data_IF_318467203790
#
_entry.id   IF_318467203790
#
_cell.length_a   1.000
_cell.length_b   1.000
_cell.length_c   1.000
_cell.angle_alpha   90.00
_cell.angle_beta   90.00
_cell.angle_gamma   90.00
#
_symmetry.space_group_name_H-M   'P 1'
#
loop_
_entity.id
_entity.type
_entity.pdbx_description
1 polymer ?
#
# COMPACT_ATOMS: atom_id res chain seq x y z
N UNK A 1 -76.48 -16.06 -4.67
CA UNK A 1 -76.30 -14.65 -5.06
C UNK A 1 -75.07 -14.20 -4.39
N UNK A 2 -73.82 -14.41 -5.78
CA UNK A 2 -74.10 -12.88 -6.53
C UNK A 2 -73.18 -11.91 -6.09
N UNK A 3 -71.70 -11.62 -6.08
CA UNK A 3 -71.17 -10.95 -7.45
C UNK A 3 -71.10 -9.42 -6.91
N UNK A 4 -70.37 -8.56 -6.79
CA UNK A 4 -69.34 -7.95 -7.72
C UNK A 4 -68.47 -7.27 -7.26
N UNK A 5 -66.90 -6.71 -7.26
CA UNK A 5 -66.26 -5.68 -6.82
C UNK A 5 -66.03 -4.30 -7.04
N UNK A 6 -66.17 -3.48 -6.26
CA UNK A 6 -66.02 -2.03 -7.18
C UNK A 6 -64.60 -1.32 -7.47
N UNK A 7 -64.65 -1.10 -8.34
CA UNK A 7 -63.32 0.04 -8.79
C UNK A 7 -63.23 1.19 -8.75
N UNK A 8 -62.54 2.19 -8.83
CA UNK A 8 -62.26 3.37 -9.03
C UNK A 8 -60.67 3.74 -8.36
N UNK A 9 -59.59 4.47 -9.22
CA UNK A 9 -60.34 5.15 -10.66
C UNK A 9 -58.65 5.82 -10.83
N UNK A 10 -57.99 5.69 -11.81
CA UNK A 10 -56.56 5.88 -11.79
C UNK A 10 -56.53 7.75 -11.56
N UNK A 11 -55.14 8.18 -11.49
CA UNK A 11 -54.64 9.56 -12.40
C UNK A 11 -52.83 9.43 -12.32
N UNK A 12 -52.13 9.91 -12.85
CA UNK A 12 -51.01 10.17 -13.27
C UNK A 12 -49.91 8.86 -13.84
N UNK A 13 -49.58 8.87 -14.83
CA UNK A 13 -49.32 10.14 -15.77
C UNK A 13 -47.67 9.70 -16.50
N UNK A 14 -47.70 8.71 -17.36
CA UNK A 14 -46.47 8.65 -18.19
C UNK A 14 -45.89 9.71 -18.53
N UNK A 15 -44.49 10.30 -18.33
CA UNK A 15 -43.60 10.83 -19.22
C UNK A 15 -42.11 10.38 -18.87
N UNK A 16 -41.71 9.91 -20.26
CA UNK A 16 -40.24 9.30 -20.13
C UNK A 16 -39.40 10.96 -20.81
N UNK A 17 -38.56 11.51 -20.19
CA UNK A 17 -37.71 12.40 -20.69
C UNK A 17 -36.44 11.94 -21.06
N UNK A 18 -36.37 12.25 -22.30
CA UNK A 18 -35.38 12.06 -23.03
C UNK A 18 -34.13 13.14 -23.25
N UNK A 19 -33.27 12.95 -23.17
CA UNK A 19 -32.43 13.86 -22.64
C UNK A 19 -32.19 14.97 -23.86
N UNK A 20 -32.28 16.60 -23.45
CA UNK A 20 -32.47 17.53 -24.55
C UNK A 20 -31.60 17.01 -25.92
N UNK A 21 -32.04 17.03 -27.16
CA UNK A 21 -31.29 17.55 -28.51
C UNK A 21 -31.91 18.44 -28.57
N UNK A 22 -30.93 19.90 -28.94
CA UNK A 22 -31.26 21.70 -29.34
C UNK A 22 -30.86 21.50 -30.14
N UNK A 23 -31.05 21.35 -31.79
CA UNK A 23 -30.61 21.68 -33.24
C UNK A 23 -30.40 23.11 -33.00
N UNK A 24 -29.19 23.86 -33.01
CA UNK A 24 -28.90 25.11 -33.51
C UNK A 24 -28.94 25.61 -34.75
N UNK A 25 -30.09 26.42 -35.23
CA UNK A 25 -29.98 26.83 -36.73
C UNK A 25 -28.71 27.99 -37.14
N UNK A 26 -28.45 27.67 -37.97
CA UNK A 26 -27.35 28.84 -38.80
C UNK A 26 -28.17 29.77 -39.39
N UNK A 27 -27.47 30.92 -39.26
CA UNK A 27 -27.30 32.58 -39.91
C UNK A 27 -25.97 32.97 -39.35
N UNK A 28 -25.76 33.32 -41.28
CA UNK A 28 -24.81 34.37 -41.35
C UNK A 28 -24.98 35.80 -41.33
N UNK A 29 -24.14 36.97 -41.42
CA UNK A 29 -23.61 37.36 -42.73
C UNK A 29 -22.34 37.73 -42.81
N UNK A 30 -21.63 38.15 -43.94
CA UNK A 30 -20.72 38.51 -44.39
C UNK A 30 -19.55 40.08 -43.77
N UNK A 31 -18.65 40.08 -43.68
CA UNK A 31 -18.24 41.28 -44.53
C UNK A 31 -16.68 40.62 -44.53
N UNK A 32 -16.00 41.06 -45.48
CA UNK A 32 -14.74 40.97 -45.91
C UNK A 32 -13.91 41.91 -45.70
N UNK A 33 -12.30 42.39 -45.51
CA UNK A 33 -11.53 42.74 -46.19
C UNK A 33 -9.66 42.96 -45.16
N UNK A 34 -9.19 42.33 -46.35
CA UNK A 34 -7.38 42.16 -46.41
C UNK A 34 -6.88 43.35 -45.04
N UNK A 35 -5.20 42.54 -44.55
CA UNK A 35 -4.31 42.19 -45.82
C UNK A 35 -2.69 42.03 -44.45
N UNK A 36 -2.24 41.03 -44.75
CA UNK A 36 -0.90 41.38 -44.72
C UNK A 36 0.32 41.17 -43.16
N UNK A 37 0.75 40.42 -42.79
CA UNK A 37 2.44 40.01 -42.46
C UNK A 37 2.93 38.66 -42.06
N UNK A 38 3.88 38.52 -42.50
CA UNK A 38 4.53 36.87 -42.78
C UNK A 38 5.34 36.94 -41.59
N UNK A 39 5.41 35.57 -40.69
CA UNK A 39 6.38 34.53 -41.13
C UNK A 39 5.83 33.26 -40.91
N UNK A 40 6.25 32.05 -41.35
CA UNK A 40 6.23 30.69 -40.98
C UNK A 40 7.79 30.54 -40.20
N UNK A 41 7.79 28.76 -39.74
CA UNK A 41 7.35 27.52 -40.15
C UNK A 41 7.43 26.33 -39.26
N UNK A 42 5.86 25.47 -39.50
CA UNK A 42 5.88 24.15 -39.65
C UNK A 42 6.79 23.11 -39.16
N UNK A 43 6.52 22.24 -37.86
CA UNK A 43 6.34 21.80 -37.80
C UNK A 43 5.22 20.27 -37.62
N UNK A 44 4.70 18.86 -38.12
CA UNK A 44 3.40 18.24 -38.07
C UNK A 44 3.44 17.37 -37.81
N UNK A 45 2.77 17.58 -36.36
CA UNK A 45 1.85 16.48 -35.57
C UNK A 45 0.49 16.98 -35.29
N UNK A 46 -0.46 16.22 -36.11
CA UNK A 46 -1.80 16.42 -35.27
C UNK A 46 -1.98 16.02 -34.11
N UNK A 47 -1.82 17.05 -33.34
CA UNK A 47 -2.74 17.03 -31.85
C UNK A 47 -4.06 17.54 -31.89
N UNK A 48 -4.90 16.12 -31.94
CA UNK A 48 -6.54 16.35 -32.16
C UNK A 48 -6.53 17.52 -31.03
N UNK A 49 -6.83 18.78 -30.92
CA UNK A 49 -7.01 20.40 -30.86
C UNK A 49 -8.72 20.58 -29.82
N UNK A 50 -8.55 19.38 -28.79
CA UNK A 50 -9.22 19.68 -27.58
C UNK A 50 -8.24 20.79 -26.65
N UNK A 51 -8.61 21.91 -26.86
CA UNK A 51 -7.82 22.99 -26.19
C UNK A 51 -8.60 22.56 -24.67
N UNK A 52 -8.11 22.31 -23.60
CA UNK A 52 -8.74 22.53 -22.48
C UNK A 52 -9.40 23.81 -22.16
N UNK A 53 -10.28 23.72 -22.01
CA UNK A 53 -11.01 25.50 -21.50
C UNK A 53 -10.63 25.38 -20.24
N UNK A 54 -9.89 26.60 -19.51
CA UNK A 54 -9.79 26.89 -18.36
C UNK A 54 -10.75 26.57 -17.40
N UNK A 55 -11.72 27.19 -17.78
CA UNK A 55 -13.20 27.11 -17.34
C UNK A 55 -13.83 25.85 -16.87
N UNK A 56 -13.35 24.94 -17.44
CA UNK A 56 -13.72 22.97 -17.09
C UNK A 56 -13.11 22.81 -16.24
N UNK A 57 -11.70 22.94 -15.99
CA UNK A 57 -10.55 22.30 -14.84
C UNK A 57 -10.93 23.30 -13.62
N UNK A 58 -11.88 24.35 -13.62
CA UNK A 58 -12.03 24.74 -12.38
C UNK A 58 -13.28 24.71 -11.98
N UNK A 59 -14.16 24.46 -12.60
CA UNK A 59 -15.74 23.73 -12.94
C UNK A 59 -15.78 22.30 -11.33
N UNK A 60 -14.65 21.56 -12.27
CA UNK A 60 -14.61 20.37 -11.64
C UNK A 60 -13.75 20.55 -9.92
N UNK A 61 -13.07 21.26 -10.21
CA UNK A 61 -12.36 21.49 -8.65
C UNK A 61 -13.14 22.08 -7.65
N UNK A 62 -14.40 23.27 -8.01
CA UNK A 62 -15.21 23.53 -7.47
C UNK A 62 -16.27 22.24 -6.61
N UNK A 63 -16.59 21.26 -7.24
CA UNK A 63 -17.54 20.15 -7.79
C UNK A 63 -17.01 19.29 -6.50
N UNK A 64 -15.78 18.68 -6.72
CA UNK A 64 -15.05 18.06 -6.07
C UNK A 64 -14.92 18.49 -4.42
N UNK A 65 -14.24 19.59 -4.81
CA UNK A 65 -14.49 20.73 -3.43
C UNK A 65 -15.54 20.46 -2.44
N UNK A 66 -16.62 20.70 -3.27
CA UNK A 66 -17.56 21.07 -2.81
C UNK A 66 -18.39 19.22 -2.15
N UNK A 67 -18.32 18.47 -3.18
CA UNK A 67 -18.50 17.10 -2.61
C UNK A 67 -17.55 16.56 -1.06
N UNK A 68 -16.10 16.83 -1.21
CA UNK A 68 -15.24 16.89 -0.34
C UNK A 68 -15.94 16.88 1.26
N UNK A 69 -16.24 18.39 1.17
CA UNK A 69 -16.66 19.55 2.39
C UNK A 69 -17.85 18.49 2.72
N UNK A 70 -18.88 19.19 1.87
CA UNK A 70 -20.49 19.30 1.95
C UNK A 70 -20.96 17.26 2.48
N UNK A 71 -20.52 16.80 1.15
CA UNK A 71 -21.07 15.23 1.12
C UNK A 71 -19.83 14.31 2.02
N UNK A 72 -17.90 14.21 2.16
CA UNK A 72 -17.49 13.56 2.87
C UNK A 72 -17.51 13.59 4.24
N UNK A 73 -17.03 15.16 4.73
CA UNK A 73 -17.08 15.53 6.06
C UNK A 73 -18.63 15.90 6.68
N UNK A 74 -19.47 16.38 6.08
CA UNK A 74 -20.74 16.90 6.95
C UNK A 74 -21.67 15.77 6.99
N UNK A 75 -21.71 14.39 5.64
CA UNK A 75 -22.30 13.62 5.64
C UNK A 75 -24.04 14.09 4.74
N UNK A 76 -23.75 15.78 4.43
CA UNK A 76 -24.96 15.90 3.93
C UNK A 76 -25.64 15.42 3.04
N UNK A 77 -26.63 14.78 2.48
CA UNK A 77 -27.25 13.98 1.62
C UNK A 77 -26.85 12.60 1.03
N UNK A 78 -26.05 12.03 2.60
CA UNK A 78 -25.98 10.46 2.50
C UNK A 78 -27.19 9.82 2.32
N UNK A 79 -26.93 8.71 1.60
CA UNK A 79 -27.87 7.16 0.94
C UNK A 79 -27.82 6.46 2.02
N UNK A 80 -26.69 6.03 2.35
CA UNK A 80 -25.79 5.32 2.39
C UNK A 80 -24.91 5.39 4.32
N UNK A 81 -24.95 4.53 5.23
CA UNK A 81 -24.54 4.49 6.32
C UNK A 81 -23.44 3.03 6.42
N UNK A 82 -21.78 3.16 6.88
CA UNK A 82 -21.24 2.44 6.86
C UNK A 82 -20.32 2.72 8.01
N UNK A 83 -20.53 1.33 8.90
CA UNK A 83 -19.77 0.90 10.23
C UNK A 83 -18.52 -0.07 9.88
N UNK A 84 -17.67 1.29 10.29
CA UNK A 84 -15.93 0.41 10.25
C UNK A 84 -15.50 0.82 11.82
N UNK A 85 -15.25 -0.14 12.58
CA UNK A 85 -14.66 -0.09 14.30
C UNK A 85 -16.20 0.01 14.60
N UNK A 86 -15.31 1.02 15.54
CA UNK A 86 -16.76 1.66 16.39
C UNK A 86 -16.90 2.86 15.68
N UNK A 87 -17.05 3.66 14.42
CA UNK A 87 -16.87 4.38 13.60
C UNK A 87 -18.23 4.67 12.77
N UNK A 88 -19.03 5.41 12.55
CA UNK A 88 -20.17 5.43 11.42
C UNK A 88 -19.91 6.63 10.61
N UNK A 89 -19.97 6.30 9.20
CA UNK A 89 -19.80 7.56 8.35
C UNK A 89 -20.97 7.14 7.45
N UNK A 90 -21.52 8.47 7.09
CA UNK A 90 -22.50 8.80 6.16
C UNK A 90 -22.43 9.34 4.98
N UNK A 91 -22.19 8.10 3.89
CA UNK A 91 -21.69 8.16 2.78
C UNK A 91 -22.93 8.34 1.17
N UNK A 92 -22.46 8.21 0.32
CA UNK A 92 -23.20 8.33 -1.00
C UNK A 92 -22.73 6.97 -1.70
N UNK A 93 -23.94 6.49 -2.40
CA UNK A 93 -23.57 4.88 -2.48
C UNK A 93 -22.94 5.10 -4.66
N UNK A 94 -23.09 6.53 -4.94
CA UNK A 94 -22.44 6.61 -6.36
C UNK A 94 -21.19 6.84 -5.93
N UNK A 95 -20.47 7.36 -4.98
CA UNK A 95 -19.17 7.49 -4.97
C UNK A 95 -18.62 6.75 -4.10
N UNK A 96 -19.08 5.45 -3.33
CA UNK A 96 -18.50 4.43 -2.87
C UNK A 96 -18.65 3.43 -3.83
N UNK A 97 -19.43 3.34 -5.14
CA UNK A 97 -19.09 2.38 -5.77
C UNK A 97 -18.16 2.27 -6.65
N UNK A 98 -17.05 2.99 -6.84
CA UNK A 98 -15.86 3.19 -6.92
C UNK A 98 -14.74 2.38 -6.31
N UNK A 99 -14.99 2.00 -5.02
CA UNK A 99 -14.18 0.98 -5.01
C UNK A 99 -15.03 -0.61 -4.95
N UNK A 100 -14.16 -1.12 -5.84
CA UNK A 100 -14.86 -2.75 -5.65
C UNK A 100 -15.32 -3.61 -4.52
N UNK A 101 -14.50 -3.06 -3.56
CA UNK A 101 -14.99 -3.93 -2.36
C UNK A 101 -16.53 -3.63 -1.88
N UNK A 102 -16.50 -1.92 -1.88
CA UNK A 102 -17.58 -1.44 -1.31
C UNK A 102 -19.03 -1.44 -2.15
N UNK A 103 -18.13 -1.59 -3.61
CA UNK A 103 -19.39 -1.79 -4.53
C UNK A 103 -19.81 -2.90 -3.89
N UNK A 104 -18.99 -4.51 -3.91
CA UNK A 104 -19.67 -5.68 -3.65
C UNK A 104 -20.33 -5.79 -2.36
N UNK A 105 -20.04 -5.32 -1.65
CA UNK A 105 -20.48 -4.75 -0.40
C UNK A 105 -22.06 -4.18 -0.48
N UNK A 106 -22.03 -3.11 -1.31
CA UNK A 106 -23.21 -2.76 -1.34
C UNK A 106 -24.37 -3.76 -2.33
N UNK A 107 -23.77 -4.30 -3.43
CA UNK A 107 -24.87 -5.31 -4.20
C UNK A 107 -25.38 -7.14 -3.35
N UNK A 108 -24.47 -7.35 -2.05
CA UNK A 108 -24.71 -8.48 -1.50
C UNK A 108 -25.21 -8.17 0.10
N UNK A 109 -25.34 -6.50 0.22
CA UNK A 109 -26.20 -6.32 1.82
C UNK A 109 -27.46 -6.18 1.57
N UNK A 110 -28.56 -6.80 1.89
CA UNK A 110 -29.60 -6.90 2.38
C UNK A 110 -30.06 -5.57 2.65
N UNK A 111 -31.05 -4.91 1.55
CA UNK A 111 -31.84 -3.56 1.73
C UNK A 111 -33.35 -4.02 3.14
N UNK A 112 -32.90 -3.48 3.75
CA UNK A 112 -33.58 -2.73 4.34
C UNK A 112 -34.40 -1.94 4.01
N UNK A 113 -36.15 -1.64 4.00
CA UNK A 113 -36.82 -0.37 3.53
C UNK A 113 -35.87 1.11 4.17
N UNK A 114 -35.82 1.43 3.14
CA UNK A 114 -35.02 3.02 3.94
C UNK A 114 -33.29 3.25 3.49
N UNK A 115 -32.56 3.99 4.60
CA UNK A 115 -31.31 3.89 4.14
C UNK A 115 -30.27 3.15 4.18
N UNK A 116 -29.11 2.53 3.47
CA UNK A 116 -28.43 1.41 3.34
C UNK A 116 -27.59 1.49 4.19
N UNK A 117 -27.42 0.34 4.82
CA UNK A 117 -26.63 0.57 6.08
C UNK A 117 -25.35 -1.21 5.84
N UNK A 118 -24.44 -0.79 5.87
CA UNK A 118 -23.05 -1.49 5.25
C UNK A 118 -22.76 -1.90 6.65
N UNK A 119 -21.61 -2.96 6.85
CA UNK A 119 -20.64 -3.36 7.78
C UNK A 119 -19.24 -3.40 7.24
N UNK A 120 -18.51 -3.22 7.83
CA UNK A 120 -17.44 -3.42 7.16
C UNK A 120 -16.35 -4.47 8.44
N UNK A 121 -16.15 -5.45 8.54
CA UNK A 121 -15.20 -6.21 9.63
C UNK A 121 -13.16 -6.64 9.43
N UNK A 122 -12.86 -5.90 10.12
CA UNK A 122 -11.45 -5.25 10.16
C UNK A 122 -10.76 -6.24 11.17
N UNK A 123 -11.49 -7.47 11.52
CA UNK A 123 -10.65 -8.23 12.80
C UNK A 123 -9.78 -8.98 12.36
N UNK A 124 -9.45 -9.03 10.91
CA UNK A 124 -8.25 -9.51 10.30
C UNK A 124 -7.21 -8.94 10.15
N UNK A 125 -7.76 -7.56 9.93
CA UNK A 125 -6.81 -6.20 9.00
C UNK A 125 -6.13 -5.51 10.21
N UNK A 126 -5.43 -5.88 11.21
CA UNK A 126 -4.95 -5.27 11.93
C UNK A 126 -3.73 -3.59 11.32
N UNK A 127 -3.38 -3.75 10.17
CA UNK A 127 -2.77 -2.74 9.55
C UNK A 127 -4.09 -1.95 8.93
N UNK A 128 -4.98 -2.02 8.88
CA UNK A 128 -6.07 -1.49 8.29
C UNK A 128 -6.89 -0.13 9.35
N UNK A 129 -6.01 1.17 9.92
CA UNK A 129 -6.25 2.03 10.81
C UNK A 129 -7.47 2.42 10.39
N UNK A 130 -8.20 3.31 11.65
CA UNK A 130 -9.58 3.85 11.82
C UNK A 130 -8.82 5.12 10.60
N UNK A 131 -7.59 6.04 10.67
CA UNK A 131 -7.30 7.44 10.19
C UNK A 131 -6.96 6.90 8.39
N UNK A 132 -6.46 5.64 8.28
CA UNK A 132 -5.99 4.89 7.06
C UNK A 132 -6.95 4.65 6.40
N UNK A 133 -8.04 4.28 6.68
CA UNK A 133 -9.84 3.74 6.32
C UNK A 133 -10.34 5.42 6.05
N UNK A 134 -10.53 6.39 6.90
CA UNK A 134 -10.74 7.58 6.57
C UNK A 134 -10.41 8.31 5.34
N UNK A 135 -8.77 8.45 4.97
CA UNK A 135 -8.15 8.56 4.34
C UNK A 135 -8.54 8.42 2.88
N UNK A 136 -8.39 6.95 2.88
CA UNK A 136 -8.86 6.30 1.67
C UNK A 136 -10.51 6.22 1.24
N UNK A 137 -11.29 6.75 2.16
CA UNK A 137 -12.90 6.87 2.06
C UNK A 137 -12.86 8.32 1.18
N UNK A 138 -12.21 9.01 2.07
CA UNK A 138 -12.37 10.89 1.54
C UNK A 138 -11.50 10.59 0.38
N UNK A 139 -10.32 10.14 -0.28
CA UNK A 139 -10.23 9.79 -1.42
C UNK A 139 -11.20 9.69 -2.49
N UNK A 140 -11.84 8.62 -1.93
CA UNK A 140 -13.15 8.39 -3.16
C UNK A 140 -13.41 9.76 -3.50
N UNK A 141 -13.74 10.87 -2.27
CA UNK A 141 -14.27 12.38 -2.83
C UNK A 141 -13.29 13.00 -3.38
N UNK A 142 -12.42 13.16 -3.25
CA UNK A 142 -11.12 14.07 -3.34
C UNK A 142 -9.75 13.77 -3.12
N UNK A 143 -8.88 14.12 -4.29
CA UNK A 143 -7.76 14.08 -4.26
C UNK A 143 -6.86 14.76 -2.98
N UNK A 144 -7.43 15.88 -2.36
CA UNK A 144 -7.16 16.27 -1.37
C UNK A 144 -6.58 15.36 -0.23
N UNK A 145 -7.45 14.55 0.22
CA UNK A 145 -7.39 13.26 1.09
C UNK A 145 -5.45 13.14 0.86
N UNK A 146 -4.84 12.92 -0.22
CA UNK A 146 -3.57 12.75 -0.86
C UNK A 146 -2.38 13.90 0.19
N UNK A 147 -3.11 15.04 0.89
CA UNK A 147 -2.40 15.94 1.87
C UNK A 147 -2.11 15.53 3.27
N UNK A 148 -2.95 14.45 3.60
CA UNK A 148 -3.25 13.81 5.21
C UNK A 148 -2.36 12.64 4.70
N UNK A 149 -1.49 12.48 3.92
CA UNK A 149 -0.71 11.11 4.41
C UNK A 149 0.98 11.74 4.74
N UNK A 150 1.22 10.75 5.88
CA UNK A 150 2.61 11.34 6.63
C UNK A 150 3.45 9.97 6.38
N UNK A 151 4.37 9.87 6.84
CA UNK A 151 5.09 8.62 7.09
C UNK A 151 4.90 7.83 8.44
N UNK A 152 4.22 8.21 9.03
CA UNK A 152 3.93 7.85 10.05
C UNK A 152 2.27 7.06 9.49
N UNK A 153 1.50 7.72 9.01
CA UNK A 153 0.32 7.06 8.85
C UNK A 153 -0.04 6.21 7.26
N UNK A 154 0.84 5.97 6.08
CA UNK A 154 1.09 6.38 5.26
C UNK A 154 1.06 4.62 5.07
N UNK A 155 1.41 3.39 6.14
CA UNK A 155 1.24 2.06 5.46
C UNK A 155 -0.36 1.89 6.04
N UNK A 156 -0.84 2.21 7.19
CA UNK A 156 -2.36 2.14 7.26
C UNK A 156 -2.77 2.78 6.10
N UNK A 157 -2.62 4.02 5.16
CA UNK A 157 -3.48 4.49 4.06
C UNK A 157 -3.45 3.51 2.94
N UNK A 158 -2.19 3.12 2.93
CA UNK A 158 -1.47 1.59 2.09
C UNK A 158 -2.77 0.54 1.59
N UNK A 159 -2.71 0.24 3.05
CA UNK A 159 -3.72 -1.30 3.55
C UNK A 159 -4.77 -0.80 3.31
N UNK A 160 -5.48 0.11 3.63
CA UNK A 160 -7.22 0.79 3.12
C UNK A 160 -7.36 0.81 2.07
N UNK A 161 -6.41 1.37 1.19
CA UNK A 161 -6.61 1.60 -0.09
C UNK A 161 -6.66 0.39 -0.80
N UNK A 162 -5.61 -0.49 -0.66
CA UNK A 162 -5.33 -1.91 -1.13
C UNK A 162 -6.56 -2.86 -0.70
N UNK A 163 -7.17 -2.78 0.51
CA UNK A 163 -8.93 -3.33 0.63
C UNK A 163 -9.53 -2.77 0.03
N UNK A 164 -9.70 -1.61 -0.16
CA UNK A 164 -11.16 -0.91 -0.54
C UNK A 164 -11.06 -1.19 -2.66
N UNK A 165 -9.71 -1.17 -3.17
CA UNK A 165 -9.87 -1.12 -4.33
C UNK A 165 -9.78 0.05 -5.13
N UNK A 166 -9.71 0.29 -6.32
CA UNK A 166 -10.13 1.27 -6.84
C UNK A 166 -9.42 2.47 -6.87
N UNK A 167 -8.37 2.66 -6.43
CA UNK A 167 -7.45 4.18 -5.76
C UNK A 167 -5.99 3.87 -6.13
N UNK A 168 -5.18 2.98 -6.99
CA UNK A 168 -3.95 3.09 -7.40
C UNK A 168 -3.04 4.39 -7.03
N UNK A 169 -3.26 5.33 -7.85
CA UNK A 169 -2.45 6.45 -7.29
C UNK A 169 -2.70 6.48 -5.71
N UNK A 170 -3.61 6.80 -5.14
CA UNK A 170 -3.19 6.80 -3.66
C UNK A 170 -2.65 5.71 -3.14
N UNK A 171 -2.74 4.17 -3.48
CA UNK A 171 -1.44 3.12 -3.11
C UNK A 171 -0.37 3.54 -3.23
N UNK A 172 -0.21 3.85 -4.93
CA UNK A 172 1.32 4.56 -5.36
C UNK A 172 1.90 5.57 -4.52
N UNK A 173 1.04 6.76 -4.07
CA UNK A 173 1.76 7.74 -3.54
C UNK A 173 2.03 7.43 -1.71
N UNK A 174 1.02 6.08 -1.32
CA UNK A 174 1.00 6.19 0.04
C UNK A 174 2.74 4.72 0.04
N UNK A 175 2.34 4.00 -0.62
CA UNK A 175 3.59 3.18 -1.07
C UNK A 175 4.90 4.31 -1.16
N UNK A 176 5.05 5.37 -1.78
CA UNK A 176 6.23 6.15 -2.25
C UNK A 176 6.52 6.67 -0.47
N UNK A 177 5.37 7.04 0.33
CA UNK A 177 5.87 8.01 1.46
C UNK A 177 6.54 6.59 2.60
N UNK A 178 5.86 5.61 2.32
CA UNK A 178 6.42 4.29 2.76
C UNK A 178 7.87 4.30 3.19
N UNK A 179 8.59 3.94 1.54
CA UNK A 179 9.69 3.86 1.25
C UNK A 179 10.93 5.16 1.73
N UNK A 180 9.96 6.25 1.64
CA UNK A 180 11.14 7.21 2.18
C UNK A 180 10.96 7.47 3.44
N UNK A 181 10.15 6.64 4.39
CA UNK A 181 10.19 6.80 5.73
C UNK A 181 11.42 6.00 6.32
N UNK A 182 11.75 5.30 5.39
CA UNK A 182 12.81 3.87 5.94
C UNK A 182 14.06 4.60 6.31
N UNK A 183 14.24 4.26 7.62
CA UNK A 183 16.03 4.94 8.21
C UNK A 183 16.32 4.18 9.35
N UNK A 184 17.22 4.91 9.69
CA UNK A 184 18.35 3.86 10.97
C UNK A 184 17.22 4.08 11.72
N UNK A 185 16.59 4.87 12.18
CA UNK A 185 15.33 4.83 13.63
C UNK A 185 14.28 4.40 13.26
N UNK A 186 13.67 4.01 12.12
CA UNK A 186 12.90 3.35 11.67
C UNK A 186 12.56 2.19 10.64
N UNK A 187 14.18 1.75 11.13
CA UNK A 187 13.46 0.56 10.50
C UNK A 187 13.09 -1.01 11.39
N UNK A 188 13.36 -0.33 12.88
CA UNK A 188 12.92 -1.69 13.89
C UNK A 188 11.63 -1.43 13.72
N UNK A 189 10.56 -1.05 13.41
CA UNK A 189 8.84 -0.98 13.56
C UNK A 189 8.97 -1.81 11.99
N UNK A 190 10.05 -0.95 10.97
CA UNK A 190 9.54 -2.50 9.67
C UNK A 190 9.67 -3.60 9.85
N UNK A 191 10.56 -3.97 10.44
CA UNK A 191 11.29 -5.17 11.00
C UNK A 191 10.23 -6.51 11.57
N UNK A 192 9.63 -5.84 12.49
CA UNK A 192 8.11 -6.06 13.08
C UNK A 192 7.04 -6.17 12.22
N UNK A 193 7.14 -5.52 11.23
CA UNK A 193 5.56 -5.34 10.12
C UNK A 193 6.21 -6.51 9.31
N UNK A 194 7.48 -7.01 8.77
CA UNK A 194 8.15 -7.91 8.08
C UNK A 194 7.43 -9.17 8.49
N UNK A 195 7.12 -9.96 10.08
CA UNK A 195 6.99 -10.92 10.63
C UNK A 195 5.39 -11.00 10.60
N UNK A 196 4.53 -9.71 10.54
CA UNK A 196 2.83 -10.03 10.17
C UNK A 196 2.14 -10.53 9.13
N UNK A 197 3.41 -10.13 7.71
CA UNK A 197 3.11 -10.32 6.42
C UNK A 197 3.41 -12.03 6.69
N UNK A 198 2.39 -12.64 6.34
CA UNK A 198 2.39 -14.38 5.83
C UNK A 198 3.36 -14.53 4.28
N UNK A 199 4.56 -15.12 4.53
CA UNK A 199 5.38 -15.67 3.69
C UNK A 199 4.69 -16.52 2.50
N UNK A 200 4.71 -15.70 0.84
CA UNK A 200 4.26 -16.37 0.37
C UNK A 200 5.46 -17.89 0.06
N UNK A 201 6.16 -17.85 0.73
CA UNK A 201 6.83 -18.89 1.00
C UNK A 201 5.98 -20.37 1.21
N UNK A 202 5.05 -20.94 -0.04
CA UNK A 202 4.90 -22.02 -0.32
C UNK A 202 5.73 -23.51 -0.11
N UNK A 203 5.78 -23.68 1.32
CA UNK A 203 6.54 -25.03 1.83
C UNK A 203 5.53 -25.90 0.68
N UNK A 204 5.83 -26.56 -0.72
CA UNK A 204 4.93 -27.25 -1.70
C UNK A 204 4.41 -28.90 -0.88
N UNK A 205 3.72 -28.57 0.42
CA UNK A 205 3.20 -29.70 0.98
C UNK A 205 1.61 -29.34 1.37
N UNK A 206 1.25 -28.00 0.78
CA UNK A 206 -0.11 -27.51 1.46
C UNK A 206 -1.07 -28.21 0.45
N UNK A 207 -2.08 -28.96 0.81
CA UNK A 207 -3.05 -29.83 0.75
C UNK A 207 -3.88 -28.52 -0.83
N UNK A 208 -4.59 -28.74 -1.92
CA UNK A 208 -5.39 -27.65 -2.59
C UNK A 208 -6.67 -26.85 -2.40
N UNK A 209 -6.92 -26.72 -0.77
CA UNK A 209 -8.25 -26.04 -0.60
C UNK A 209 -7.57 -24.84 0.66
N UNK A 210 -7.75 -23.52 0.13
CA UNK A 210 -7.76 -22.49 1.37
C UNK A 210 -6.81 -21.72 0.60
N UNK A 211 -7.27 -20.42 -0.43
CA UNK A 211 -6.78 -19.59 -0.89
C UNK A 211 -5.49 -19.03 -0.13
N UNK A 212 -4.22 -18.69 -0.69
CA UNK A 212 -3.60 -17.80 0.09
C UNK A 212 -3.81 -17.00 0.89
N UNK A 213 -3.61 -16.64 2.10
CA UNK A 213 -3.89 -15.13 2.57
C UNK A 213 -2.98 -14.23 1.82
N UNK A 214 -4.06 -13.76 0.82
CA UNK A 214 -2.92 -12.55 0.05
C UNK A 214 -2.93 -11.42 1.35
N UNK A 215 -1.89 -10.76 1.71
CA UNK A 215 -1.70 -9.59 2.57
C UNK A 215 -2.54 -8.84 1.94
N UNK A 216 -3.37 -7.99 2.76
CA UNK A 216 -4.05 -6.60 2.46
C UNK A 216 -3.37 -5.98 1.64
N UNK A 217 -2.11 -5.57 1.35
CA UNK A 217 -1.26 -4.71 0.59
C UNK A 217 -0.97 -5.46 -0.65
N UNK A 218 -1.96 -6.96 -1.50
CA UNK A 218 -1.72 -6.91 -2.45
C UNK A 218 -0.47 -6.76 -3.03
N UNK A 219 0.12 -6.65 -3.89
CA UNK A 219 1.36 -6.41 -4.74
C UNK A 219 2.28 -5.89 -4.23
N UNK A 220 2.04 -4.78 -2.86
CA UNK A 220 2.82 -3.87 -2.59
C UNK A 220 2.97 -4.47 -1.05
N UNK A 221 2.66 -5.86 -0.86
CA UNK A 221 3.39 -6.75 0.11
C UNK A 221 4.74 -6.82 -0.39
N UNK A 222 5.05 -7.91 -1.36
CA UNK A 222 6.62 -8.01 -1.93
C UNK A 222 7.61 -6.59 -2.29
N UNK A 223 7.11 -5.82 -2.73
CA UNK A 223 7.50 -4.28 -2.91
C UNK A 223 8.27 -3.85 -1.66
N UNK A 224 7.38 -3.95 -0.49
CA UNK A 224 8.34 -3.42 0.74
C UNK A 224 9.00 -4.51 1.26
N UNK A 225 9.02 -5.46 0.74
CA UNK A 225 9.78 -6.49 1.67
C UNK A 225 11.63 -6.15 0.97
N UNK A 226 11.01 -5.92 -0.28
CA UNK A 226 12.26 -5.55 -1.43
C UNK A 226 12.77 -4.77 -0.97
N UNK A 227 12.50 -3.51 -0.88
CA UNK A 227 12.58 -2.26 -0.23
C UNK A 227 13.39 -2.57 1.42
N UNK A 228 12.92 -3.20 2.07
CA UNK A 228 13.59 -3.21 3.69
C UNK A 228 14.97 -3.93 3.45
N UNK A 229 15.13 -5.15 2.80
CA UNK A 229 15.77 -5.59 2.62
C UNK A 229 16.81 -4.73 1.18
N UNK A 230 16.70 -4.05 0.70
CA UNK A 230 17.45 -3.12 -0.41
C UNK A 230 18.34 -2.23 0.86
N UNK A 231 17.00 -1.63 1.53
CA UNK A 231 17.48 -0.82 2.76
C UNK A 231 18.90 -1.30 3.17
N UNK A 232 17.98 -2.13 4.20
CA UNK A 232 19.43 -3.19 5.25
C UNK A 232 20.58 -3.52 4.77
N UNK A 233 20.50 -3.87 3.25
CA UNK A 233 22.18 -4.46 2.44
C UNK A 233 22.83 -3.35 1.82
N UNK A 234 22.01 -2.43 0.91
CA UNK A 234 22.71 -1.56 0.66
C UNK A 234 22.70 -0.29 1.28
N UNK A 235 21.51 0.40 1.74
CA UNK A 235 21.20 1.73 2.38
C UNK A 235 22.26 1.93 3.63
N UNK A 236 22.03 0.85 4.54
CA UNK A 236 21.79 0.76 5.71
C UNK A 236 23.82 1.09 5.84
N UNK A 237 24.93 -0.18 5.53
CA UNK A 237 25.57 0.37 5.98
C UNK A 237 26.20 1.21 5.01
N UNK A 238 25.89 1.80 4.14
CA UNK A 238 26.32 3.58 3.23
C UNK A 238 26.46 4.62 4.20
N UNK A 239 24.67 4.54 5.06
CA UNK A 239 24.34 5.85 6.00
C UNK A 239 25.44 5.68 6.86
N UNK A 240 25.70 4.40 7.46
CA UNK A 240 26.27 4.06 8.31
C UNK A 240 28.05 4.51 8.65
N UNK A 241 28.41 4.62 6.85
CA UNK A 241 29.83 4.39 6.90
C UNK A 241 30.91 3.50 7.00
N UNK A 242 30.18 2.21 7.60
CA UNK A 242 30.77 1.14 7.58
C UNK A 242 32.43 0.76 7.13
N UNK A 243 32.30 1.41 5.64
CA UNK A 243 33.65 0.85 4.91
C UNK A 243 34.21 1.79 5.28
N UNK A 244 34.34 3.45 5.42
CA UNK A 244 35.17 4.36 5.44
C UNK A 244 36.34 3.99 6.89
N UNK A 245 37.72 4.41 7.04
CA UNK A 245 38.60 4.25 7.28
C UNK A 245 38.19 5.07 8.63
N UNK A 246 38.14 5.54 10.00
CA UNK A 246 37.80 6.25 10.37
C UNK A 246 39.18 6.41 11.48
N UNK A 247 39.11 7.78 11.40
CA UNK A 247 40.39 8.72 12.45
C UNK A 247 39.53 8.31 14.19
N UNK A 248 41.10 8.07 14.96
CA UNK A 248 40.38 7.98 16.22
C UNK A 248 40.38 8.69 16.82
N UNK A 249 38.66 9.17 17.01
CA UNK A 249 37.64 9.96 18.23
C UNK A 249 36.58 9.31 18.45
N UNK A 250 35.85 8.73 19.18
CA UNK A 250 34.99 9.09 20.64
C UNK A 250 33.02 9.06 19.49
N UNK A 251 33.00 8.82 18.15
CA UNK A 251 31.76 8.24 17.90
C UNK A 251 31.41 6.97 17.97
N UNK A 252 30.65 6.31 18.84
CA UNK A 252 29.81 4.87 18.25
C UNK A 252 30.03 3.98 16.86
N UNK A 253 30.93 3.70 16.51
CA UNK A 253 31.62 3.08 15.31
C UNK A 253 29.93 2.78 14.53
N UNK A 254 29.75 3.32 13.14
CA UNK A 254 28.48 2.97 12.30
C UNK A 254 28.47 1.29 12.28
N UNK A 255 29.61 0.59 12.36
CA UNK A 255 29.54 -1.07 12.78
C UNK A 255 29.24 -1.38 13.76
N UNK A 256 29.03 -0.69 15.01
CA UNK A 256 28.25 -0.65 16.09
C UNK A 256 26.96 -1.33 16.12
N UNK A 257 26.28 0.01 15.37
CA UNK A 257 24.96 0.53 15.15
C UNK A 257 24.16 -0.46 14.25
N UNK A 258 24.89 -0.86 13.12
CA UNK A 258 24.84 -1.64 12.43
C UNK A 258 24.37 -3.22 12.68
N UNK A 259 25.93 -3.77 14.12
CA UNK A 259 25.58 -4.88 14.85
C UNK A 259 24.66 -5.01 15.69
N UNK A 260 24.20 -3.83 15.84
CA UNK A 260 22.97 -3.49 17.09
C UNK A 260 21.09 -3.74 16.34
N UNK A 261 21.32 -3.26 14.76
CA UNK A 261 20.41 -3.81 13.82
C UNK A 261 20.08 -4.79 13.54
N UNK A 262 20.84 -5.48 13.25
CA UNK A 262 21.14 -6.93 12.45
C UNK A 262 20.59 -7.69 13.80
N UNK A 263 21.21 -7.72 15.04
CA UNK A 263 20.75 -7.85 16.08
C UNK A 263 19.45 -8.65 16.41
N UNK A 264 18.10 -7.48 15.96
CA UNK A 264 16.90 -7.43 15.62
C UNK A 264 16.01 -8.27 14.27
N UNK A 265 17.16 -8.68 13.51
CA UNK A 265 16.54 -8.95 11.99
C UNK A 265 16.42 -10.28 12.13
N UNK A 266 14.89 -10.30 11.60
CA UNK A 266 14.32 -11.92 11.58
C UNK A 266 15.31 -12.77 10.81
N UNK A 267 15.61 -14.39 11.17
CA UNK A 267 16.11 -15.11 10.65
C UNK A 267 16.57 -15.14 9.02
N UNK A 268 15.46 -15.37 8.52
CA UNK A 268 15.57 -15.31 7.21
C UNK A 268 16.34 -14.44 6.40
N UNK A 269 15.82 -13.04 6.53
CA UNK A 269 16.27 -12.06 6.52
C UNK A 269 17.59 -11.71 6.15
N UNK A 270 18.18 -11.64 7.58
CA UNK A 270 19.71 -11.51 8.43
C UNK A 270 20.70 -12.62 7.58
N UNK A 271 19.92 -13.80 7.28
CA UNK A 271 20.93 -14.98 6.43
C UNK A 271 21.13 -14.25 5.03
N UNK A 272 19.57 -13.90 4.36
CA UNK A 272 19.75 -13.75 3.15
C UNK A 272 20.56 -12.52 2.67
N UNK A 273 20.10 -11.88 4.00
CA UNK A 273 21.06 -10.13 4.00
C UNK A 273 22.84 -10.07 4.20
N UNK A 274 23.47 -11.08 4.56
CA UNK A 274 24.78 -11.10 4.69
C UNK A 274 25.25 -12.05 3.78
N UNK A 275 24.46 -12.97 3.38
CA UNK A 275 25.17 -13.62 2.37
C UNK A 275 24.78 -13.37 0.98
N UNK A 276 24.15 -11.99 0.57
CA UNK A 276 24.27 -11.34 -0.71
C UNK A 276 25.63 -11.17 -0.53
N UNK A 277 25.66 -10.80 -2.20
CA UNK A 277 27.04 -10.22 -2.69
C UNK A 277 26.98 -8.69 -2.53
N UNK A 278 25.72 -8.06 -2.39
CA UNK A 278 25.76 -6.70 -2.20
C UNK A 278 25.51 -5.92 -1.02
N UNK A 279 25.74 -6.93 0.34
CA UNK A 279 26.47 -6.59 1.18
C UNK A 279 27.51 -6.11 1.26
N UNK A 280 28.26 -4.55 1.28
CA UNK A 280 29.32 -4.11 1.38
C UNK A 280 30.31 -4.31 2.68
N UNK A 281 30.46 -4.88 3.28
CA UNK A 281 31.28 -4.50 5.25
C UNK A 281 32.72 -4.58 4.85
N UNK A 282 33.29 -4.74 3.97
CA UNK A 282 34.43 -5.22 3.52
C UNK A 282 34.87 -6.87 2.98
N UNK A 283 36.04 -7.57 3.80
CA UNK A 283 36.26 -8.56 3.02
C UNK A 283 35.13 -9.88 3.41
N UNK A 284 35.13 -10.92 2.78
CA UNK A 284 34.68 -12.18 3.19
C UNK A 284 34.97 -12.46 4.77
N UNK A 285 35.72 -12.22 5.14
CA UNK A 285 36.28 -12.52 6.45
C UNK A 285 36.17 -11.13 7.56
N UNK A 286 36.04 -10.52 6.96
CA UNK A 286 35.04 -8.97 8.06
C UNK A 286 33.69 -8.91 7.94
N UNK A 287 33.18 -10.07 7.26
CA UNK A 287 31.49 -10.56 7.18
C UNK A 287 31.70 -11.40 7.29
N UNK A 288 32.08 -12.27 7.61
CA UNK A 288 31.95 -13.66 8.61
C UNK A 288 32.03 -13.43 9.85
N UNK A 289 33.35 -12.62 10.39
CA UNK A 289 33.31 -11.65 11.37
C UNK A 289 31.74 -10.87 12.42
N UNK A 290 31.99 -10.12 11.61
CA UNK A 290 29.94 -9.63 11.58
C UNK A 290 28.86 -10.26 12.18
N UNK A 291 28.94 -11.49 10.97
CA UNK A 291 28.09 -12.17 11.77
C UNK A 291 28.56 -13.34 12.36
N UNK A 292 29.33 -13.48 12.95
CA UNK A 292 29.58 -14.08 14.20
C UNK A 292 28.85 -13.62 15.51
N UNK A 293 29.60 -11.65 15.60
CA UNK A 293 29.21 -10.99 16.12
C UNK A 293 28.03 -10.50 16.45
N UNK A 294 27.07 -10.70 15.60
CA UNK A 294 25.75 -10.45 15.32
C UNK A 294 25.10 -11.93 16.05
N UNK A 295 25.68 -12.89 15.50
CA UNK A 295 24.77 -14.13 15.66
C UNK A 295 25.35 -13.98 17.31
N UNK A 296 26.02 -13.77 17.76
CA UNK A 296 26.37 -13.89 19.61
C UNK A 296 25.18 -12.56 20.27
N UNK A 297 24.90 -11.45 19.81
CA UNK A 297 24.27 -10.88 20.53
C UNK A 297 23.05 -11.44 20.46
N UNK A 298 22.99 -11.50 19.56
CA UNK A 298 21.03 -12.63 18.92
C UNK A 298 20.76 -13.73 19.50
N UNK A 299 21.91 -14.41 20.35
CA UNK A 299 21.93 -15.94 21.20
C UNK A 299 20.97 -15.03 22.96
N UNK A 300 21.25 -13.71 23.00
CA UNK A 300 21.10 -13.21 24.17
C UNK A 300 19.23 -12.84 23.97
N UNK A 301 18.73 -12.54 22.51
CA UNK A 301 17.61 -12.07 21.97
C UNK A 301 16.30 -13.06 21.49
N UNK A 302 16.89 -12.80 20.10
CA UNK A 302 15.45 -13.24 19.53
C UNK A 302 15.61 -14.98 19.18
N UNK A 303 17.01 -14.69 18.82
CA UNK A 303 17.42 -16.99 18.64
C UNK A 303 16.75 -17.68 20.09
N UNK A 304 17.09 -17.16 21.31
CA UNK A 304 16.57 -18.20 22.51
C UNK A 304 15.23 -19.28 22.17
N UNK A 305 16.16 -20.57 21.75
CA UNK A 305 15.87 -21.77 21.60
C UNK A 305 16.37 -21.95 19.96
N UNK A 306 17.00 -21.64 19.55
CA UNK A 306 17.95 -21.83 18.12
C UNK A 306 18.90 -22.00 18.06
N UNK A 307 20.27 -22.47 17.45
CA UNK A 307 21.33 -22.31 16.82
C UNK A 307 21.54 -21.89 15.91
N UNK A 308 21.99 -20.52 15.84
CA UNK A 308 22.56 -19.99 14.65
C UNK A 308 24.07 -20.11 14.56
N UNK A 309 24.39 -20.48 13.24
CA UNK A 309 26.34 -20.43 13.02
C UNK A 309 26.51 -20.04 11.66
N UNK A 310 27.50 -19.26 11.81
CA UNK A 310 27.79 -19.03 10.28
C UNK A 310 29.13 -20.09 10.25
N UNK A 311 29.16 -20.43 8.82
CA UNK A 311 30.26 -21.24 8.22
C UNK A 311 31.07 -20.26 7.11
N UNK A 312 32.38 -20.38 7.05
CA UNK A 312 32.86 -19.61 5.94
C UNK A 312 33.56 -20.84 4.33
N UNK A 313 32.72 -20.82 3.43
CA UNK A 313 33.26 -21.73 2.42
C UNK A 313 34.00 -21.41 1.38
N UNK A 314 35.25 -22.14 1.32
CA UNK A 314 35.84 -21.75 0.18
C UNK A 314 35.88 -22.89 -0.79
N UNK A 315 35.23 -21.67 -2.00
CA UNK A 315 35.05 -22.43 -3.59
C UNK A 315 36.22 -23.68 -3.77
N UNK A 316 35.77 -24.76 -4.38
CA UNK A 316 37.00 -25.48 -4.83
C UNK A 316 37.30 -25.42 -6.51
N UNK A 317 37.25 -24.35 -7.17
CA UNK A 317 37.39 -23.56 -8.08
C UNK A 317 38.81 -22.74 -8.66
N UNK A 318 39.54 -22.80 -9.27
CA UNK A 318 41.16 -21.73 -9.65
C UNK A 318 40.48 -20.30 -9.41
N UNK A 319 39.68 -19.92 -9.13
CA UNK A 319 39.59 -18.19 -8.29
C UNK A 319 38.98 -18.51 -7.25
N UNK A 320 39.60 -18.82 -5.91
CA UNK A 320 39.22 -19.03 -4.81
C UNK A 320 37.94 -17.68 -3.72
N UNK A 321 37.08 -17.70 -4.46
CA UNK A 321 35.98 -16.72 -3.92
C UNK A 321 35.66 -17.93 -2.54
N UNK A 322 35.49 -17.38 -1.54
CA UNK A 322 34.95 -17.40 0.01
C UNK A 322 33.93 -16.69 -0.09
N UNK A 323 32.78 -17.44 0.39
CA UNK A 323 31.57 -17.22 0.85
C UNK A 323 31.37 -17.41 2.04
N UNK A 324 30.06 -16.80 2.91
CA UNK A 324 29.82 -16.76 4.40
C UNK A 324 27.97 -17.38 4.00
N UNK A 325 28.25 -18.12 4.51
CA UNK A 325 26.78 -18.87 5.03
C UNK A 325 26.45 -18.66 6.43
N UNK A 326 24.92 -18.84 6.52
CA UNK A 326 24.86 -19.04 8.21
C UNK A 326 23.25 -19.87 7.70
N UNK A 327 23.78 -20.46 8.82
CA UNK A 327 22.50 -21.91 9.13
C UNK A 327 21.84 -21.83 10.49
N UNK A 328 20.48 -22.48 10.89
CA UNK A 328 20.11 -22.73 12.28
C UNK A 328 19.62 -23.84 12.04
N UNK A 329 19.57 -24.49 13.60
CA UNK A 329 18.92 -25.91 14.12
C UNK A 329 18.37 -25.20 14.76
N UNK A 330 17.04 -25.74 15.07
CA UNK A 330 15.96 -25.61 16.22
C UNK A 330 16.32 -27.06 16.70
N UNK A 331 16.53 -26.04 18.46
CA UNK A 331 16.80 -27.38 19.17
C UNK A 331 15.21 -28.19 19.64
N UNK A 332 15.67 -29.52 19.80
CA UNK A 332 14.46 -29.97 19.69
C UNK A 332 13.90 -30.54 21.21
N UNK A 333 13.06 -30.26 21.37
CA UNK A 333 12.32 -30.57 22.92
C UNK A 333 12.45 -31.66 23.16
N UNK A 334 12.97 -32.14 24.24
CA UNK A 334 12.77 -33.66 24.80
C UNK A 334 11.28 -33.99 24.73
N UNK A 335 11.27 -35.06 23.94
CA UNK A 335 9.69 -35.74 24.32
C UNK A 335 10.31 -36.87 25.47
N UNK A 336 9.28 -36.49 26.71
CA UNK A 336 9.02 -37.27 27.84
C UNK A 336 8.58 -38.58 26.97
N UNK A 337 9.30 -39.76 27.55
CA UNK A 337 8.76 -40.71 27.38
C UNK A 337 7.87 -41.03 28.56
N UNK A 338 6.68 -41.03 28.36
CA UNK A 338 5.44 -42.00 29.55
C UNK A 338 6.15 -43.74 29.68
N UNK A 339 6.70 -43.89 30.50
CA UNK A 339 6.26 -45.68 31.10
C UNK A 339 4.90 -45.24 31.63
N UNK A 340 4.36 -46.07 30.70
CA UNK A 340 3.12 -47.48 30.87
C UNK A 340 3.59 -48.29 32.22
#
# INVERSE_FOLDING_TARGET
MSSVPSTSGSANGQAVHTNGNSTHVEHTPDTSFDTNGASSPSSPYHSNGYAQLPYTNNHNEEIVSHLYHSGFQTGNYSDTVLHVHQHVYRLHAIILSRSPYLAHLMSTSPQTSGQRVIFVNLEQEPEVTQEGFAIALGYLYSAISLNLIRPENARAVLAAGCLLGGMDDLCQYAYSACRQSMSVETIGPWLEFMDTIPSSASDGSATPDIAPTSSVFGQYAQRLRDDIFHFLVVTLPEVLEVTRPQDTSSVPNGRDHLLQIYSRVPFELFKSAVESPTFLIGTDQARFKFAKDVIELRKRGIARGAEETVVLAFGQGNFGNSAVHITRKLRKRPLWKVNS
#
